data_IF_851455507319
#
_entry.id   IF_851455507319
#
_cell.length_a   1.000
_cell.length_b   1.000
_cell.length_c   1.000
_cell.angle_alpha   90.00
_cell.angle_beta   90.00
_cell.angle_gamma   90.00
#
_symmetry.space_group_name_H-M   'P 1'
#
loop_
_entity.id
_entity.type
_entity.pdbx_description
1 polymer ?
#
# COMPACT_ATOMS: atom_id res chain seq x y z
N UNK A 1 47.68 -3.51 -8.84
CA UNK A 1 46.67 -2.42 -7.80
C UNK A 1 45.70 -1.78 -8.33
N UNK A 2 44.45 -2.20 -7.70
CA UNK A 2 43.69 -0.98 -7.99
C UNK A 2 43.32 -0.37 -9.47
N UNK A 3 42.27 -1.45 -10.00
CA UNK A 3 41.29 -0.94 -11.15
C UNK A 3 40.58 -0.03 -9.95
N UNK A 4 39.41 0.81 -10.89
CA UNK A 4 38.29 1.29 -10.59
C UNK A 4 38.69 3.38 -10.40
N UNK A 5 39.16 3.44 -11.12
CA UNK A 5 38.90 5.12 -11.19
C UNK A 5 37.46 5.03 -12.23
N UNK A 6 36.25 4.47 -11.81
CA UNK A 6 35.00 4.47 -12.75
C UNK A 6 34.17 4.81 -11.35
N UNK A 7 33.98 4.76 -10.58
CA UNK A 7 33.01 4.63 -9.14
C UNK A 7 32.76 5.83 -8.56
N UNK A 8 33.00 6.60 -8.52
CA UNK A 8 32.77 8.06 -8.50
C UNK A 8 31.61 9.07 -8.87
N UNK A 9 31.09 8.42 -9.49
CA UNK A 9 29.79 9.41 -10.38
C UNK A 9 28.73 8.93 -10.82
N UNK A 10 27.97 8.10 -9.85
CA UNK A 10 27.07 7.52 -10.20
C UNK A 10 26.26 7.87 -8.44
N UNK A 11 26.70 8.46 -7.59
CA UNK A 11 26.06 8.68 -6.41
C UNK A 11 25.68 9.86 -6.58
N UNK A 12 25.52 11.27 -7.31
CA UNK A 12 25.30 12.14 -7.25
C UNK A 12 24.37 12.48 -8.53
N UNK A 13 23.21 11.57 -8.54
CA UNK A 13 22.00 11.88 -9.32
C UNK A 13 20.97 11.81 -8.88
N UNK A 14 20.41 11.66 -7.29
CA UNK A 14 19.00 11.17 -6.61
C UNK A 14 19.03 12.36 -5.91
N UNK A 15 19.38 13.43 -6.13
CA UNK A 15 18.99 14.55 -5.20
C UNK A 15 17.76 15.70 -5.27
N UNK A 16 17.04 15.26 -6.72
CA UNK A 16 16.18 15.60 -7.45
C UNK A 16 14.54 15.87 -7.31
N UNK A 17 14.09 14.24 -6.64
CA UNK A 17 12.91 14.22 -6.20
C UNK A 17 12.41 14.70 -5.17
N UNK A 18 12.57 15.89 -4.80
CA UNK A 18 12.21 16.85 -3.74
C UNK A 18 11.19 18.00 -4.09
N UNK A 19 10.51 17.95 -4.95
CA UNK A 19 9.21 18.51 -5.33
C UNK A 19 8.26 18.17 -5.24
N UNK A 20 7.23 18.43 -4.56
CA UNK A 20 5.75 18.78 -4.80
C UNK A 20 5.14 17.43 -3.33
N UNK A 21 5.26 17.90 -2.34
CA UNK A 21 4.07 18.24 -1.27
C UNK A 21 3.63 19.11 -0.83
N UNK A 22 2.56 19.81 -1.22
CA UNK A 22 1.93 20.90 -0.89
C UNK A 22 1.15 21.26 0.29
N UNK A 23 1.52 21.90 1.04
CA UNK A 23 1.12 21.98 1.94
C UNK A 23 0.20 23.14 2.09
N UNK A 24 -1.15 22.74 1.23
CA UNK A 24 -2.43 23.36 0.62
C UNK A 24 -3.54 23.40 1.97
N UNK A 25 -3.81 24.14 2.60
CA UNK A 25 -5.26 24.38 3.86
C UNK A 25 -6.59 24.21 2.99
N UNK A 26 -7.43 23.88 3.18
CA UNK A 26 -8.72 23.84 4.08
C UNK A 26 -9.79 22.93 4.46
N UNK A 27 -10.32 23.05 5.58
CA UNK A 27 -11.01 22.02 5.98
C UNK A 27 -12.42 21.51 5.77
N UNK A 28 -12.64 20.42 5.26
CA UNK A 28 -13.89 19.75 5.20
C UNK A 28 -14.08 18.96 6.51
N UNK A 29 -15.14 19.42 7.58
CA UNK A 29 -15.37 18.51 8.97
C UNK A 29 -16.40 17.60 8.79
N UNK A 30 -16.14 16.40 7.35
CA UNK A 30 -16.81 15.41 8.11
C UNK A 30 -16.57 13.82 7.37
N UNK A 31 -15.33 13.46 7.10
CA UNK A 31 -14.55 12.74 6.54
C UNK A 31 -13.47 12.06 7.25
N UNK A 32 -13.58 10.34 6.90
CA UNK A 32 -12.45 9.72 7.86
C UNK A 32 -10.84 9.90 7.71
N UNK A 33 -10.70 11.32 8.02
CA UNK A 33 -9.45 11.73 7.81
C UNK A 33 -8.78 12.67 9.25
N UNK A 34 -7.88 11.69 9.74
CA UNK A 34 -7.27 12.27 10.66
C UNK A 34 -6.35 13.32 10.15
N UNK A 35 -6.98 14.60 11.01
CA UNK A 35 -6.68 16.02 10.32
C UNK A 35 -4.93 16.23 11.07
N UNK A 36 -4.84 15.34 11.84
CA UNK A 36 -3.35 15.60 12.17
C UNK A 36 -2.58 14.08 11.78
N UNK A 37 -2.75 13.58 10.95
CA UNK A 37 -2.42 12.39 9.87
C UNK A 37 -2.41 12.08 8.72
N UNK A 38 -1.74 12.12 7.86
CA UNK A 38 -1.61 11.67 6.71
C UNK A 38 -2.43 10.77 6.22
N UNK A 39 -3.31 10.24 4.84
CA UNK A 39 -4.05 9.45 4.88
C UNK A 39 -2.90 7.82 4.94
N UNK A 40 -1.89 8.28 4.52
CA UNK A 40 -0.79 6.84 4.17
C UNK A 40 -0.41 6.39 6.18
N UNK A 41 -0.08 7.62 6.54
CA UNK A 41 -0.32 7.11 8.53
C UNK A 41 -1.59 6.72 8.90
N UNK A 42 -2.36 7.18 8.77
CA UNK A 42 -4.06 6.59 9.22
C UNK A 42 -3.85 5.02 8.23
N UNK A 43 -3.34 4.52 7.07
CA UNK A 43 -3.40 3.20 6.90
C UNK A 43 -2.01 2.32 6.72
N UNK A 44 -1.36 2.68 7.89
CA UNK A 44 0.25 1.98 8.03
C UNK A 44 0.22 0.48 8.26
N UNK A 45 -1.04 1.04 9.69
CA UNK A 45 -0.57 -0.38 10.43
C UNK A 45 -1.11 -1.50 9.33
N UNK A 46 -2.34 -1.10 8.56
CA UNK A 46 -3.04 -2.58 7.72
C UNK A 46 -2.37 -3.23 6.64
N UNK A 47 -1.19 -1.56 6.15
CA UNK A 47 -0.06 -2.04 5.42
C UNK A 47 1.04 -2.83 6.04
N UNK A 48 1.22 -3.02 7.11
CA UNK A 48 2.28 -3.33 7.47
C UNK A 48 1.50 -4.84 7.83
N UNK A 49 0.52 -4.70 8.73
CA UNK A 49 -0.02 -6.14 8.41
C UNK A 49 0.16 -7.33 7.42
N UNK A 50 -0.46 -6.72 5.92
CA UNK A 50 -0.56 -7.13 4.49
C UNK A 50 0.69 -7.76 3.90
N UNK A 51 1.58 -6.94 4.44
CA UNK A 51 3.40 -7.12 4.48
C UNK A 51 3.92 -8.03 5.40
N UNK A 52 3.11 -8.44 6.43
CA UNK A 52 3.59 -9.39 7.07
C UNK A 52 2.74 -10.78 7.05
N UNK A 53 2.09 -10.54 6.63
CA UNK A 53 1.04 -11.93 6.29
C UNK A 53 1.37 -12.48 5.05
N UNK A 54 1.76 -11.50 3.89
CA UNK A 54 2.32 -11.90 3.02
C UNK A 54 3.50 -12.61 2.86
N UNK A 55 4.49 -12.04 3.70
CA UNK A 55 5.49 -13.05 3.95
C UNK A 55 5.42 -14.20 4.59
N UNK A 56 4.76 -14.22 5.74
CA UNK A 56 4.04 -15.86 6.36
C UNK A 56 3.47 -16.98 5.63
N UNK A 57 2.87 -16.01 4.11
CA UNK A 57 2.51 -17.19 3.10
C UNK A 57 3.33 -17.36 2.27
N UNK A 58 4.39 -16.54 1.36
CA UNK A 58 5.41 -16.77 1.00
C UNK A 58 6.40 -17.82 1.25
N UNK A 59 7.02 -17.81 2.81
CA UNK A 59 7.88 -18.58 3.42
C UNK A 59 6.84 -20.05 4.02
N UNK A 60 5.83 -19.72 4.33
CA UNK A 60 4.94 -21.07 4.61
C UNK A 60 3.85 -21.47 4.02
N UNK A 61 3.59 -21.50 2.80
CA UNK A 61 2.16 -21.61 2.20
C UNK A 61 1.25 -22.85 2.77
N UNK A 62 0.09 -22.19 3.04
CA UNK A 62 -0.58 -23.18 3.42
C UNK A 62 -2.25 -22.31 3.21
N UNK A 63 -3.39 -23.16 3.36
CA UNK A 63 -4.55 -23.07 3.70
C UNK A 63 -4.48 -22.03 4.46
N UNK A 64 -4.16 -21.71 5.86
CA UNK A 64 -4.27 -20.90 7.00
C UNK A 64 -3.42 -19.56 6.69
N UNK A 65 -2.35 -19.98 5.99
CA UNK A 65 -1.45 -18.36 6.12
C UNK A 65 -2.21 -17.82 4.46
N UNK A 66 -2.48 -18.40 3.79
CA UNK A 66 -3.52 -17.75 2.66
C UNK A 66 -4.66 -17.33 3.41
N UNK A 67 -5.76 -17.62 4.21
CA UNK A 67 -6.63 -16.96 4.74
C UNK A 67 -6.18 -15.63 5.69
N UNK A 68 -5.46 -15.59 6.25
CA UNK A 68 -4.65 -14.61 7.31
C UNK A 68 -3.86 -13.69 5.89
N UNK A 69 -3.57 -13.95 4.91
CA UNK A 69 -3.01 -12.67 3.97
C UNK A 69 -4.52 -12.09 3.27
N UNK A 70 -4.99 -12.99 2.88
CA UNK A 70 -6.84 -12.39 2.42
C UNK A 70 -7.22 -11.34 3.46
N UNK A 71 -6.75 -11.53 4.75
CA UNK A 71 -8.07 -11.21 5.52
C UNK A 71 -7.26 -10.08 5.83
N UNK A 72 -6.04 -10.06 6.10
CA UNK A 72 -5.27 -8.64 6.19
C UNK A 72 -5.32 -7.61 4.55
N UNK A 73 -5.66 -8.12 3.74
CA UNK A 73 -5.67 -7.82 2.49
C UNK A 73 -6.94 -7.24 2.37
N UNK A 74 -7.93 -7.41 2.91
CA UNK A 74 -9.46 -6.65 2.92
C UNK A 74 -9.45 -5.72 4.07
N UNK A 75 -8.73 -5.91 5.54
CA UNK A 75 -8.65 -5.22 6.50
C UNK A 75 -7.95 -3.90 5.44
N UNK A 76 -7.04 -3.76 4.68
CA UNK A 76 -5.68 -2.89 4.31
C UNK A 76 -7.26 -2.04 3.21
N UNK A 77 -7.61 -3.40 2.37
CA UNK A 77 -8.66 -2.12 1.21
C UNK A 77 -9.89 -1.54 1.90
N UNK A 78 -10.61 -1.97 2.94
CA UNK A 78 -10.97 -1.43 4.19
C UNK A 78 -10.58 -0.25 4.45
N UNK A 79 -9.69 0.01 5.22
CA UNK A 79 -8.71 1.24 5.80
C UNK A 79 -8.74 2.67 4.54
N UNK A 80 -8.34 2.22 3.45
CA UNK A 80 -8.00 2.82 2.05
C UNK A 80 -9.54 3.08 1.71
N UNK A 81 -10.95 2.46 1.84
CA UNK A 81 -12.38 3.19 1.42
C UNK A 81 -12.85 4.38 2.62
N UNK A 82 -11.80 4.12 3.84
CA UNK A 82 -12.66 5.09 4.90
C UNK A 82 -11.72 6.21 4.73
N UNK A 83 -10.65 6.09 3.89
CA UNK A 83 -9.63 7.39 3.90
C UNK A 83 -10.01 8.25 2.26
N UNK A 84 -11.01 7.53 1.57
CA UNK A 84 -11.15 8.08 0.34
C UNK A 84 -11.39 9.86 -0.11
N UNK A 85 -11.74 9.68 1.05
CA UNK A 85 -12.36 11.31 0.97
C UNK A 85 -11.52 12.15 1.66
N UNK A 86 -10.05 11.67 2.23
CA UNK A 86 -8.84 12.17 1.80
C UNK A 86 -7.86 12.69 0.75
N UNK A 87 -8.24 12.14 -0.13
CA UNK A 87 -7.75 11.62 -1.39
C UNK A 87 -7.90 13.11 -2.45
N UNK A 88 -6.84 13.83 -2.81
CA UNK A 88 -7.22 14.22 -4.07
C UNK A 88 -8.38 14.39 -5.12
N UNK A 89 -9.07 15.35 -4.91
CA UNK A 89 -10.17 15.51 -6.02
C UNK A 89 -9.85 14.42 -7.49
N UNK A 90 -8.71 15.03 -7.72
CA UNK A 90 -8.34 14.59 -8.87
C UNK A 90 -7.76 13.24 -9.49
N UNK A 91 -7.50 12.69 -7.57
CA UNK A 91 -6.86 11.28 -7.75
C UNK A 91 -8.13 10.23 -7.41
N UNK A 92 -9.24 11.01 -6.99
CA UNK A 92 -10.28 10.09 -6.13
C UNK A 92 -10.83 8.63 -7.41
N UNK A 93 -10.70 8.97 -8.88
CA UNK A 93 -11.42 7.72 -9.48
C UNK A 93 -10.47 6.69 -9.71
N UNK A 94 -9.00 7.19 -9.93
CA UNK A 94 -8.03 6.18 -10.10
C UNK A 94 -7.61 5.51 -8.67
N UNK A 95 -7.96 6.20 -7.70
CA UNK A 95 -7.76 5.55 -6.20
C UNK A 95 -8.64 4.83 -6.05
N UNK A 96 -10.13 5.25 -6.31
CA UNK A 96 -11.28 3.83 -6.28
C UNK A 96 -11.00 3.06 -7.28
N UNK A 97 -10.71 3.03 -8.51
CA UNK A 97 -10.39 2.19 -9.17
C UNK A 97 -8.95 1.21 -8.90
N UNK A 98 -8.47 1.52 -7.79
CA UNK A 98 -6.94 1.10 -7.53
C UNK A 98 -7.73 -0.07 -6.53
N UNK A 99 -8.77 0.32 -5.55
CA UNK A 99 -9.30 -0.19 -4.44
C UNK A 99 -10.10 -2.39 -5.59
N UNK A 100 -10.87 -1.29 -5.92
CA UNK A 100 -11.90 -2.10 -6.81
C UNK A 100 -11.28 -3.40 -7.82
N UNK A 101 -9.96 -2.42 -7.81
CA UNK A 101 -9.04 -4.07 -8.51
C UNK A 101 -8.33 -4.67 -7.96
N UNK A 102 -8.06 -4.38 -6.48
CA UNK A 102 -7.73 -5.10 -5.54
C UNK A 102 -8.56 -5.95 -4.86
N UNK A 103 -9.71 -5.90 -4.43
CA UNK A 103 -11.11 -6.31 -4.86
C UNK A 103 -11.22 -7.47 -5.50
N UNK A 104 -10.76 -7.30 -6.87
CA UNK A 104 -11.18 -7.89 -7.88
C UNK A 104 -10.00 -9.28 -7.58
N UNK A 105 -8.71 -8.48 -7.23
CA UNK A 105 -7.79 -9.96 -7.14
C UNK A 105 -7.97 -10.62 -5.92
N UNK A 106 -8.29 -10.12 -4.70
CA UNK A 106 -8.52 -11.04 -3.89
C UNK A 106 -10.04 -12.06 -4.15
N UNK A 107 -10.38 -11.82 -5.18
CA UNK A 107 -12.02 -12.72 -5.33
C UNK A 107 -11.25 -13.74 -6.88
N UNK A 108 -10.45 -13.73 -6.98
CA UNK A 108 -9.49 -14.45 -7.59
C UNK A 108 -8.26 -15.58 -6.79
N UNK A 109 -8.80 -15.05 -5.80
CA UNK A 109 -7.21 -16.12 -4.74
C UNK A 109 -8.55 -17.09 -3.94
N UNK A 110 -7.43 -18.38 -4.47
CA UNK A 110 -8.58 -19.53 -3.72
C UNK A 110 -8.27 -20.21 -3.07
N UNK A 111 -7.84 -19.98 -1.75
CA UNK A 111 -6.96 -19.98 -0.59
C UNK A 111 -7.18 -21.78 -0.08
N UNK A 112 -8.73 -22.52 -0.78
CA UNK A 112 -8.77 -23.99 -1.01
C UNK A 112 -8.17 -24.49 -1.99
N UNK A 113 -7.88 -24.31 -3.25
CA UNK A 113 -7.36 -24.92 -4.28
C UNK A 113 -5.50 -24.73 -4.57
N UNK A 114 -4.98 -23.54 -3.51
CA UNK A 114 -3.67 -23.16 -3.88
C UNK A 114 -2.52 -24.39 -2.81
N UNK A 115 -3.32 -25.43 -2.31
CA UNK A 115 -2.95 -26.20 -1.60
C UNK A 115 -3.02 -27.43 -1.05
N UNK A 116 -4.09 -27.78 -2.67
CA UNK A 116 -4.18 -29.09 -2.63
C UNK A 116 -3.37 -30.02 -3.71
N UNK A 117 -2.22 -29.97 -3.75
CA UNK A 117 -1.11 -30.83 -3.76
C UNK A 117 -1.35 -32.48 -3.87
#
# INVERSE_FOLDING_TARGET
MKTHCFFIQFVLAISLFATGCSNDDSPDPQSGCDRNRSWGEQTKEESEAVATAARTFANSPSKSTCENFRGAYVDYLEALEKVNTCILKENEAEFLKAIENGKAELQKLNCNQDFQS
#
